data_IF_574454039140
#
_entry.id   IF_574454039140
#
_cell.length_a   1.000
_cell.length_b   1.000
_cell.length_c   1.000
_cell.angle_alpha   90.00
_cell.angle_beta   90.00
_cell.angle_gamma   90.00
#
_symmetry.space_group_name_H-M   'P 1'
#
loop_
_entity.id
_entity.type
_entity.pdbx_description
1 polymer ?
#
# COMPACT_ATOMS: atom_id res chain seq x y z
N UNK A 1 17.33 -11.40 10.60
CA UNK A 1 16.43 -11.67 9.94
C UNK A 1 16.02 -11.06 8.68
N UNK A 2 15.76 -11.53 7.55
CA UNK A 2 15.13 -10.42 6.50
C UNK A 2 13.42 -9.48 6.79
N UNK A 3 13.60 -8.35 6.59
CA UNK A 3 12.61 -7.47 7.05
C UNK A 3 11.41 -7.83 6.27
N UNK A 4 10.39 -8.48 6.69
CA UNK A 4 8.72 -8.73 6.46
C UNK A 4 8.40 -7.69 6.53
N UNK A 5 7.58 -7.19 5.28
CA UNK A 5 6.92 -5.84 5.01
C UNK A 5 5.68 -6.25 5.52
N UNK A 6 5.04 -5.12 5.75
CA UNK A 6 3.66 -5.37 5.96
C UNK A 6 2.82 -4.04 4.91
N UNK A 7 1.73 -4.77 4.41
CA UNK A 7 1.32 -3.79 3.68
C UNK A 7 -0.53 -3.54 3.80
N UNK A 8 -0.79 -2.12 4.21
CA UNK A 8 -2.23 -2.27 4.52
C UNK A 8 -2.69 -0.85 3.70
N UNK A 9 -4.07 -1.39 3.07
CA UNK A 9 -4.50 0.21 2.14
C UNK A 9 -5.94 -0.06 2.36
N UNK A 10 -6.59 0.78 1.52
CA UNK A 10 -8.02 1.59 1.47
C UNK A 10 -8.71 1.93 3.17
N UNK A 11 -8.34 2.39 4.40
CA UNK A 11 -8.34 2.17 5.57
C UNK A 11 -10.26 3.38 5.40
N UNK A 12 -10.13 4.23 4.68
CA UNK A 12 -11.20 5.34 4.30
C UNK A 12 -11.47 5.82 5.72
N UNK A 13 -10.53 6.37 6.52
CA UNK A 13 -11.15 6.96 7.79
C UNK A 13 -12.21 8.18 7.75
N UNK A 14 -13.33 7.91 8.04
CA UNK A 14 -14.40 9.04 7.68
C UNK A 14 -15.71 8.21 7.01
N UNK A 15 -15.74 7.27 6.08
CA UNK A 15 -16.32 6.41 5.26
C UNK A 15 -16.65 5.74 6.36
N UNK A 16 -18.31 5.60 6.86
CA UNK A 16 -19.21 4.64 7.51
C UNK A 16 -19.12 3.33 7.27
N UNK A 17 -18.45 2.57 6.07
CA UNK A 17 -17.94 1.52 5.88
C UNK A 17 -16.26 0.74 6.36
N UNK A 18 -16.09 2.34 6.66
CA UNK A 18 -14.36 1.81 6.92
C UNK A 18 -14.06 1.22 8.36
N UNK A 19 -13.13 0.01 8.31
CA UNK A 19 -12.70 -0.55 9.16
C UNK A 19 -12.62 -0.03 10.96
N UNK A 20 -11.93 1.18 10.07
CA UNK A 20 -12.03 2.76 11.88
C UNK A 20 -10.60 2.35 12.44
N UNK A 21 -10.35 3.06 13.04
CA UNK A 21 -9.15 3.41 13.95
C UNK A 21 -8.70 2.23 14.39
N UNK A 22 -9.81 1.77 15.07
CA UNK A 22 -9.51 0.65 16.21
C UNK A 22 -8.87 -0.88 15.40
N UNK A 23 -9.02 -0.92 14.00
CA UNK A 23 -9.18 -2.14 13.16
C UNK A 23 -7.84 -1.78 13.30
N UNK A 24 -7.39 -0.67 12.26
CA UNK A 24 -5.77 -0.05 11.88
C UNK A 24 -5.23 -0.20 13.00
N UNK A 25 -5.28 0.32 14.57
CA UNK A 25 -4.16 0.05 15.60
C UNK A 25 -3.98 -1.71 15.62
N UNK A 26 -4.83 -2.60 15.67
CA UNK A 26 -4.82 -3.72 15.93
C UNK A 26 -4.03 -4.72 14.93
N UNK A 27 -4.26 -4.30 13.62
CA UNK A 27 -3.47 -4.82 12.80
C UNK A 27 -2.13 -4.61 12.99
N UNK A 28 -1.70 -3.78 13.39
CA UNK A 28 -0.36 -2.74 13.14
C UNK A 28 0.16 -3.85 14.04
N UNK A 29 -0.35 -3.96 15.08
CA UNK A 29 -0.03 -5.29 16.50
C UNK A 29 -0.01 -6.63 15.95
N UNK A 30 -0.57 -6.86 15.40
CA UNK A 30 -0.61 -8.39 14.78
C UNK A 30 0.78 -8.04 14.07
N UNK A 31 0.72 -7.51 12.85
CA UNK A 31 1.90 -7.14 12.30
C UNK A 31 3.31 -7.63 12.76
N UNK A 32 3.21 -6.26 13.79
CA UNK A 32 4.42 -6.47 14.23
C UNK A 32 4.60 -7.84 15.18
N UNK A 33 3.69 -8.32 15.75
CA UNK A 33 4.28 -9.34 16.33
C UNK A 33 4.34 -10.79 15.48
N UNK A 34 3.83 -10.79 14.30
CA UNK A 34 4.58 -11.87 13.53
C UNK A 34 5.96 -11.60 12.69
N UNK A 35 6.75 -10.78 13.02
CA UNK A 35 7.62 -10.15 12.63
C UNK A 35 8.13 -9.55 11.28
N UNK A 36 7.03 -8.29 11.26
CA UNK A 36 7.26 -7.24 10.00
C UNK A 36 8.16 -6.25 10.75
N UNK A 37 8.85 -6.29 10.08
CA UNK A 37 9.58 -5.01 10.62
C UNK A 37 9.30 -3.75 10.03
N UNK A 38 8.90 -3.59 8.82
CA UNK A 38 8.19 -2.08 8.08
C UNK A 38 7.19 -2.12 7.40
N UNK A 39 6.43 -1.02 7.78
CA UNK A 39 4.85 -0.92 7.27
C UNK A 39 5.17 -0.30 5.98
N UNK A 40 4.15 -0.50 5.41
CA UNK A 40 3.90 0.65 3.95
C UNK A 40 2.14 0.70 4.30
N UNK A 41 1.38 1.82 4.10
CA UNK A 41 0.46 2.20 3.83
C UNK A 41 0.01 2.69 2.57
N UNK A 42 -0.81 2.36 1.38
CA UNK A 42 -0.77 2.14 0.44
C UNK A 42 -2.11 2.89 -0.24
N UNK A 43 -2.15 3.72 0.40
CA UNK A 43 -3.04 4.76 -0.10
C UNK A 43 -4.39 4.40 0.26
N UNK A 44 -5.48 5.48 0.64
CA UNK A 44 -6.93 5.53 0.63
C UNK A 44 -6.95 5.51 1.86
N UNK A 45 -5.93 6.35 2.47
CA UNK A 45 -6.16 6.29 4.62
C UNK A 45 -7.37 7.21 4.77
N UNK A 46 -7.92 7.98 4.16
CA UNK A 46 -9.10 9.09 4.52
C UNK A 46 -9.97 8.69 3.38
N UNK A 47 -11.25 8.85 4.07
CA UNK A 47 -12.18 9.11 2.71
C UNK A 47 -12.66 10.37 2.04
N UNK A 48 -12.46 10.65 0.95
CA UNK A 48 -13.07 11.71 -0.09
C UNK A 48 -13.98 12.75 0.73
N UNK A 49 -15.15 12.42 1.14
CA UNK A 49 -15.68 13.01 1.99
C UNK A 49 -15.90 13.24 3.09
N UNK A 50 -14.64 12.66 3.90
CA UNK A 50 -14.27 13.18 5.27
C UNK A 50 -13.55 14.49 5.60
N UNK A 51 -14.09 15.54 6.69
CA UNK A 51 -13.84 16.52 6.87
C UNK A 51 -12.39 15.87 8.13
N UNK A 52 -11.45 16.89 6.66
CA UNK A 52 -9.98 16.85 7.93
C UNK A 52 -9.89 16.76 9.13
N UNK A 53 -10.70 17.87 9.55
CA UNK A 53 -10.71 17.72 11.34
C UNK A 53 -11.30 16.87 12.29
N UNK A 54 -12.05 15.55 11.70
CA UNK A 54 -11.95 14.35 12.09
C UNK A 54 -11.23 13.36 11.73
N UNK A 55 -10.52 13.45 10.63
CA UNK A 55 -9.91 12.50 9.86
C UNK A 55 -8.41 12.92 10.19
N UNK A 56 -7.95 13.62 10.24
CA UNK A 56 -6.07 14.02 10.56
C UNK A 56 -5.80 13.70 11.66
N UNK A 57 -6.37 14.22 13.21
CA UNK A 57 -6.12 13.07 13.90
C UNK A 57 -6.17 11.60 14.26
N UNK A 58 -7.11 11.12 13.62
CA UNK A 58 -6.91 9.78 13.59
C UNK A 58 -5.83 9.24 12.24
N UNK A 59 -5.41 9.62 11.38
CA UNK A 59 -4.43 9.13 10.22
C UNK A 59 -3.09 9.26 10.92
N UNK A 60 -3.13 10.42 11.95
CA UNK A 60 -1.71 11.01 12.79
C UNK A 60 -1.72 9.66 13.59
N UNK A 61 -2.44 9.57 14.44
CA UNK A 61 -2.93 8.58 15.36
C UNK A 61 -2.43 6.89 15.30
N UNK A 62 -2.87 6.59 13.96
CA UNK A 62 -2.21 5.05 12.93
C UNK A 62 -0.68 5.16 12.66
N UNK A 63 -0.14 6.19 11.97
CA UNK A 63 0.99 6.77 11.67
C UNK A 63 1.86 7.06 12.84
N UNK A 64 1.50 7.27 13.86
CA UNK A 64 2.69 7.38 14.98
C UNK A 64 2.83 5.80 15.53
N UNK A 65 1.51 5.01 15.89
CA UNK A 65 1.96 3.68 15.97
C UNK A 65 2.69 3.06 15.33
N UNK A 66 2.55 3.07 13.82
CA UNK A 66 3.48 2.80 13.11
C UNK A 66 4.82 2.60 13.32
N UNK A 67 5.01 3.69 13.28
CA UNK A 67 6.37 4.53 13.68
C UNK A 67 6.79 3.74 15.19
N UNK A 68 6.06 4.01 16.31
CA UNK A 68 6.56 3.23 17.41
C UNK A 68 7.01 1.20 17.21
N UNK A 69 6.17 1.13 16.43
CA UNK A 69 6.12 -0.62 15.86
C UNK A 69 7.26 -1.12 14.88
N UNK A 70 7.65 -0.20 13.64
CA UNK A 70 8.35 -0.62 12.84
C UNK A 70 9.72 -0.17 12.58
N UNK A 71 10.63 -0.34 12.39
CA UNK A 71 11.58 0.39 11.99
C UNK A 71 11.48 1.51 10.93
N UNK A 72 10.56 0.85 9.72
CA UNK A 72 10.39 1.92 8.65
C UNK A 72 9.21 2.05 8.24
N UNK A 73 9.00 3.54 8.33
CA UNK A 73 6.93 3.23 7.66
C UNK A 73 7.04 4.19 6.68
N UNK A 74 5.97 3.74 5.35
CA UNK A 74 6.25 4.37 4.15
C UNK A 74 4.86 4.91 3.88
N UNK A 75 4.54 5.69 3.12
CA UNK A 75 3.08 6.19 2.85
C UNK A 75 2.96 6.26 1.25
N UNK A 76 2.59 6.07 0.40
CA UNK A 76 2.44 5.58 -0.86
C UNK A 76 0.93 6.59 -0.88
N UNK A 77 0.47 7.15 -1.70
CA UNK A 77 -1.08 8.28 -1.95
C UNK A 77 -1.84 7.28 -2.50
N UNK A 78 -2.80 7.17 -1.91
CA UNK A 78 -4.10 6.80 -2.73
C UNK A 78 -4.77 7.95 -3.47
N UNK A 79 -5.84 7.52 -4.49
CA UNK A 79 -6.37 8.69 -4.82
C UNK A 79 -8.06 9.66 -4.18
N UNK A 80 -7.97 8.85 -2.88
CA UNK A 80 -8.56 9.95 -1.84
C UNK A 80 -7.66 11.17 -1.09
N UNK A 81 -6.03 10.55 -1.22
CA UNK A 81 -5.53 11.21 -0.21
C UNK A 81 -4.65 12.46 -0.61
N UNK A 82 -5.47 13.30 -1.50
CA UNK A 82 -5.48 14.66 -2.34
C UNK A 82 -5.04 15.67 -1.82
N UNK A 83 -5.17 15.47 -0.30
CA UNK A 83 -5.69 16.53 0.96
C UNK A 83 -3.97 17.32 1.36
N UNK A 84 -3.39 18.35 0.86
CA UNK A 84 -2.32 19.14 1.42
C UNK A 84 -2.78 18.96 2.98
N UNK A 85 -3.86 18.49 3.92
CA UNK A 85 -4.05 18.82 5.31
C UNK A 85 -3.30 17.67 5.89
N UNK A 86 -3.07 16.37 5.31
CA UNK A 86 -2.14 15.25 5.98
C UNK A 86 -0.97 15.29 6.54
N UNK A 87 -0.78 15.44 8.07
CA UNK A 87 0.08 15.83 9.13
C UNK A 87 1.04 14.58 9.13
N UNK A 88 1.91 13.83 8.60
CA UNK A 88 2.71 12.94 9.01
C UNK A 88 3.64 13.20 9.87
N UNK A 89 4.25 11.88 10.60
CA UNK A 89 5.43 12.06 11.23
C UNK A 89 6.16 12.11 10.62
N UNK A 90 7.64 12.79 11.38
CA UNK A 90 9.01 13.17 10.67
C UNK A 90 9.56 11.49 9.79
N UNK A 91 9.26 10.49 10.94
CA UNK A 91 10.13 9.32 10.61
C UNK A 91 8.94 8.58 9.17
N UNK A 92 7.89 9.24 8.58
CA UNK A 92 7.43 8.56 7.36
C UNK A 92 7.81 8.99 6.44
N UNK A 93 8.60 8.23 5.84
CA UNK A 93 8.57 8.25 4.24
C UNK A 93 7.34 8.26 3.39
N UNK A 94 7.21 9.58 3.07
CA UNK A 94 6.23 9.58 2.07
C UNK A 94 6.43 9.56 0.36
N UNK A 95 5.92 8.97 -0.56
CA UNK A 95 6.13 8.69 -1.76
C UNK A 95 5.67 9.93 -2.99
N UNK A 96 6.99 9.75 -3.64
CA UNK A 96 5.92 10.56 -4.82
C UNK A 96 5.37 10.16 -6.21
N UNK A 97 5.21 10.88 -6.48
CA UNK A 97 3.81 10.55 -8.25
C UNK A 97 4.76 9.99 -8.92
N UNK A 98 5.90 10.17 -8.85
CA UNK A 98 6.61 9.55 -10.41
C UNK A 98 6.98 8.37 -10.20
N UNK A 99 7.00 7.41 -11.32
CA UNK A 99 7.42 5.98 -11.10
C UNK A 99 8.78 5.92 -10.67
N UNK A 100 9.85 5.36 -9.07
CA UNK A 100 10.49 5.19 -8.50
C UNK A 100 10.81 3.46 -8.28
N UNK A 101 12.03 3.79 -7.84
CA UNK A 101 12.83 2.36 -6.79
C UNK A 101 13.34 3.23 -5.65
N UNK A 102 12.91 2.21 -4.43
CA UNK A 102 13.74 2.10 -3.07
C UNK A 102 13.77 1.48 -2.26
N UNK A 103 14.45 1.37 -1.26
CA UNK A 103 14.91 0.28 -1.04
C UNK A 103 14.33 -0.11 0.60
N UNK A 104 13.78 -1.15 1.51
CA UNK A 104 13.15 -1.48 2.44
C UNK A 104 13.96 -2.62 2.92
N UNK A 105 15.03 -2.57 4.11
CA UNK A 105 16.27 -3.79 4.26
C UNK A 105 16.41 -4.17 2.89
N UNK A 106 16.84 -5.27 2.44
CA UNK A 106 17.63 -5.54 1.39
C UNK A 106 16.08 -6.23 -0.16
N UNK A 107 15.12 -5.51 0.10
CA UNK A 107 13.57 -5.54 -1.11
C UNK A 107 14.28 -4.24 -1.56
N UNK A 108 14.36 -4.54 -2.76
CA UNK A 108 13.68 -3.22 -3.75
C UNK A 108 12.32 -3.13 -3.88
N UNK A 109 11.83 -1.97 -3.88
CA UNK A 109 10.13 -1.91 -4.21
C UNK A 109 10.28 -0.73 -5.15
N UNK A 110 9.66 -1.05 -6.01
CA UNK A 110 8.94 -0.28 -7.17
C UNK A 110 7.46 0.72 -6.58
N UNK A 111 7.49 1.86 -6.58
CA UNK A 111 6.39 2.67 -6.54
C UNK A 111 5.71 3.97 -7.61
N UNK A 112 4.62 4.23 -7.36
CA UNK A 112 4.44 5.54 -8.02
C UNK A 112 3.12 5.86 -7.18
N UNK A 113 2.70 6.76 -6.35
CA UNK A 113 1.84 7.54 -5.69
C UNK A 113 0.71 7.98 -6.66
N UNK A 114 -0.35 7.67 -6.22
CA UNK A 114 -1.89 8.96 -7.29
C UNK A 114 -1.65 10.02 -6.95
N UNK A 115 -1.60 11.13 -8.39
CA UNK A 115 -1.78 11.94 -7.74
C UNK A 115 -3.23 13.21 -8.10
N UNK A 116 -4.20 12.26 -8.37
CA UNK A 116 -5.60 13.21 -9.03
C UNK A 116 -6.73 11.87 -8.45
N UNK A 117 -7.94 12.23 -8.03
CA UNK A 117 -8.84 11.40 -8.46
C UNK A 117 -10.21 11.89 -9.50
N UNK A 118 -10.44 11.00 -10.79
CA UNK A 118 -9.60 9.73 -11.05
C UNK A 118 -7.95 9.73 -11.77
N UNK A 119 -7.14 9.24 -11.70
CA UNK A 119 -5.65 9.31 -12.10
C UNK A 119 -5.33 8.43 -13.16
N UNK A 120 -5.80 9.05 -14.37
CA UNK A 120 -5.67 8.65 -15.99
C UNK A 120 -4.44 7.82 -16.33
N UNK A 121 -3.25 8.32 -15.30
CA UNK A 121 -2.18 7.85 -15.60
C UNK A 121 -1.78 6.65 -16.09
N UNK A 122 -1.09 6.79 -17.45
CA UNK A 122 -0.48 5.06 -17.68
C UNK A 122 0.84 5.53 -17.59
N UNK A 123 1.58 4.64 -16.26
CA UNK A 123 3.18 4.11 -15.74
C UNK A 123 3.68 3.87 -16.72
N UNK A 124 5.08 4.13 -16.74
CA UNK A 124 6.46 3.42 -17.68
C UNK A 124 6.66 2.53 -16.66
N UNK A 125 6.63 1.35 -16.55
CA UNK A 125 7.46 0.55 -15.38
C UNK A 125 8.53 0.04 -15.38
N UNK A 126 9.34 0.18 -15.27
CA UNK A 126 10.68 -0.21 -15.74
C UNK A 126 11.15 -1.77 -15.18
N UNK A 127 11.95 -2.18 -15.93
CA UNK A 127 12.51 -3.43 -15.70
C UNK A 127 13.09 -4.03 -14.49
N UNK A 128 13.24 -5.52 -13.88
CA UNK A 128 13.43 -5.57 -12.54
C UNK A 128 15.36 -4.54 -12.78
N UNK A 129 15.91 -4.82 -11.72
CA UNK A 129 16.87 -3.99 -11.85
C UNK A 129 17.86 -4.31 -11.02
N UNK A 130 17.87 -5.97 -10.65
CA UNK A 130 18.28 -6.54 -9.86
C UNK A 130 18.30 -8.02 -9.84
N UNK A 131 18.74 -9.43 -9.07
CA UNK A 131 18.67 -10.19 -8.42
C UNK A 131 18.01 -9.96 -7.07
N UNK A 132 18.40 -8.74 -6.57
CA UNK A 132 17.31 -8.64 -5.25
C UNK A 132 16.17 -9.01 -5.05
N UNK A 133 14.90 -9.27 -4.20
CA UNK A 133 13.68 -8.77 -3.86
C UNK A 133 13.09 -8.35 -4.35
N UNK A 134 12.20 -8.34 -5.38
CA UNK A 134 11.27 -6.87 -6.12
C UNK A 134 10.18 -7.06 -5.94
N UNK A 135 9.44 -5.92 -5.23
CA UNK A 135 8.26 -6.13 -4.70
C UNK A 135 7.78 -4.49 -5.62
N UNK A 136 6.33 -4.99 -6.27
CA UNK A 136 5.93 -3.57 -6.54
C UNK A 136 4.12 -3.25 -6.04
N UNK A 137 4.64 -2.10 -5.56
CA UNK A 137 3.56 -1.88 -4.77
C UNK A 137 2.54 -0.42 -5.18
N UNK A 138 1.57 -0.47 -5.38
CA UNK A 138 0.62 0.69 -6.46
C UNK A 138 -0.67 0.57 -6.06
N UNK A 139 -1.06 1.72 -5.56
CA UNK A 139 -2.57 2.29 -5.30
C UNK A 139 -3.08 2.21 -6.81
N UNK A 140 -3.65 0.90 -7.57
CA UNK A 140 -4.10 1.28 -9.19
C UNK A 140 -5.43 0.03 -9.16
N UNK A 141 -6.04 0.55 -10.23
CA UNK A 141 -7.67 -0.60 -10.59
C UNK A 141 -7.20 -0.98 -11.18
N UNK A 142 -5.60 -1.94 -12.29
CA UNK A 142 -5.31 -2.14 -12.90
C UNK A 142 -6.28 -1.96 -13.73
N UNK A 143 -7.18 -3.02 -14.82
CA UNK A 143 -7.74 -2.84 -16.09
C UNK A 143 -9.53 -2.14 -15.30
N UNK A 144 -9.49 -2.05 -14.47
CA UNK A 144 -10.61 -1.38 -13.85
C UNK A 144 -11.97 -2.31 -13.69
N UNK A 145 -12.14 -3.64 -14.01
CA UNK A 145 -12.97 -4.48 -14.20
C UNK A 145 -13.63 -4.09 -12.46
N UNK A 146 -12.77 -3.92 -11.73
CA UNK A 146 -13.00 -4.28 -9.95
C UNK A 146 -13.59 -3.29 -9.69
N UNK A 147 -13.47 -1.88 -9.74
CA UNK A 147 -13.47 -0.65 -8.82
C UNK A 147 -14.83 0.35 -9.92
N UNK A 148 -14.70 1.22 -9.47
CA UNK A 148 -15.94 1.95 -9.64
C UNK A 148 -15.43 3.14 -10.21
N UNK A 149 -14.09 3.49 -10.11
CA UNK A 149 -13.12 4.62 -10.10
C UNK A 149 -11.25 3.98 -10.95
N UNK A 150 -11.46 5.12 -11.89
CA UNK A 150 -9.72 4.61 -12.32
C UNK A 150 -8.65 5.50 -11.77
N UNK A 151 -8.22 4.31 -11.60
CA UNK A 151 -6.79 5.28 -10.47
C UNK A 151 -5.56 4.32 -10.93
N UNK A 152 -4.55 5.20 -11.65
CA UNK A 152 -3.18 4.46 -12.79
C UNK A 152 -3.67 3.40 -12.87
N UNK A 153 -4.10 3.08 -14.21
CA UNK A 153 -4.52 2.10 -14.87
C UNK A 153 -3.39 0.99 -16.07
N UNK A 154 -3.15 -0.35 -15.47
CA UNK A 154 -2.59 -1.32 -16.37
C UNK A 154 -3.21 -2.24 -16.68
N UNK A 155 -2.25 -3.18 -17.25
CA UNK A 155 -2.65 -4.38 -18.13
C UNK A 155 -1.54 -5.48 -16.68
N UNK A 156 -2.28 -6.85 -16.27
CA UNK A 156 -1.44 -7.55 -15.88
C UNK A 156 -0.34 -8.42 -16.52
N UNK A 157 -0.09 -8.00 -17.64
CA UNK A 157 0.39 -8.64 -18.15
C UNK A 157 1.87 -7.41 -18.74
N UNK A 158 1.55 -5.89 -18.22
CA UNK A 158 2.66 -4.99 -18.33
C UNK A 158 3.07 -5.19 -16.81
N UNK A 159 2.79 -5.43 -15.47
CA UNK A 159 2.88 -5.96 -14.06
C UNK A 159 3.56 -7.24 -14.01
N UNK A 160 3.57 -8.35 -15.23
CA UNK A 160 4.61 -9.40 -15.52
C UNK A 160 5.71 -8.94 -15.71
N UNK A 161 5.64 -8.37 -17.18
CA UNK A 161 6.75 -8.04 -17.99
C UNK A 161 7.64 -7.07 -16.82
N UNK A 162 7.80 -5.93 -15.78
CA UNK A 162 8.50 -5.46 -15.11
C UNK A 162 9.00 -6.55 -14.15
N UNK A 163 8.86 -7.88 -14.04
CA UNK A 163 9.56 -9.14 -13.31
C UNK A 163 9.62 -8.82 -11.71
N UNK A 164 8.69 -7.94 -11.67
CA UNK A 164 8.36 -7.91 -9.90
C UNK A 164 8.12 -9.39 -9.28
N UNK A 165 8.60 -10.10 -8.46
CA UNK A 165 8.26 -10.78 -7.36
C UNK A 165 7.17 -10.78 -7.15
N UNK A 166 6.28 -10.35 -6.91
CA UNK A 166 5.19 -9.44 -6.01
C UNK A 166 4.44 -8.40 -6.46
N UNK A 167 3.20 -8.45 -6.63
CA UNK A 167 2.79 -6.80 -6.88
C UNK A 167 1.34 -6.67 -5.63
N UNK A 168 1.52 -6.08 -5.07
CA UNK A 168 0.41 -5.60 -4.01
C UNK A 168 -0.36 -4.09 -4.51
N UNK A 169 -1.64 -4.56 -4.04
CA UNK A 169 -2.18 -3.42 -4.45
C UNK A 169 -3.26 -3.08 -3.60
N UNK A 170 -3.73 -1.28 -4.00
CA UNK A 170 -4.83 -1.02 -3.12
C UNK A 170 -5.58 -0.55 -4.32
N UNK A 171 -6.99 0.19 -3.83
CA UNK A 171 -7.72 0.89 -4.21
C UNK A 171 -8.78 -0.19 -4.41
N UNK A 172 -9.09 -1.58 -4.77
CA UNK A 172 -10.00 -2.18 -4.67
C UNK A 172 -10.39 -2.83 -3.71
N UNK A 173 -11.83 -2.40 -2.96
CA UNK A 173 -11.95 -2.80 -1.45
C UNK A 173 -12.16 -4.30 -1.15
N UNK A 174 -12.07 -5.04 -2.37
CA UNK A 174 -12.35 -6.46 -2.29
C UNK A 174 -10.93 -7.14 -2.52
N UNK A 175 -10.94 -8.30 -1.60
CA UNK A 175 -9.63 -8.72 -1.19
C UNK A 175 -9.71 -9.48 -2.66
N UNK A 176 -8.34 -9.18 -3.85
CA UNK A 176 -8.90 -10.35 -4.87
C UNK A 176 -7.08 -10.55 -5.47
N UNK A 177 -7.41 -12.02 -5.56
CA UNK A 177 -5.89 -12.50 -6.68
C UNK A 177 -6.21 -12.53 -8.04
N UNK A 178 -5.32 -11.59 -8.87
CA UNK A 178 -5.19 -11.82 -10.38
C UNK A 178 -4.27 -12.41 -11.16
N UNK A 179 -3.27 -13.19 -10.10
CA UNK A 179 -1.93 -13.95 -10.35
C UNK A 179 -1.48 -14.56 -8.79
N UNK A 180 -1.20 -15.86 -9.08
CA UNK A 180 -0.40 -16.47 -7.96
C UNK A 180 0.80 -16.93 -7.79
N UNK A 181 1.82 -16.26 -9.11
CA UNK A 181 3.34 -16.80 -9.33
C UNK A 181 3.90 -16.25 -10.88
N UNK A 182 3.98 -14.47 -10.64
CA UNK A 182 4.42 -14.03 -9.85
C UNK A 182 2.68 -13.38 -8.74
N UNK A 183 2.74 -13.55 -7.20
CA UNK A 183 1.41 -12.71 -6.91
C UNK A 183 1.02 -11.46 -7.38
N UNK A 184 -0.36 -11.20 -7.78
CA UNK A 184 -0.60 -10.33 -8.10
C UNK A 184 -1.89 -9.79 -7.93
N UNK A 185 -2.16 -8.68 -6.84
CA UNK A 185 -3.64 -8.72 -5.94
C UNK A 185 -3.68 -7.77 -4.98
N UNK A 186 -5.12 -7.48 -5.00
CA UNK A 186 -5.23 -6.40 -4.31
C UNK A 186 -5.28 -6.57 -2.16
N UNK A 187 -4.65 -5.84 -1.33
CA UNK A 187 -4.92 -5.88 -0.76
C UNK A 187 -6.56 -6.02 0.28
N UNK A 188 -7.52 -5.24 -0.10
CA UNK A 188 -8.63 -5.01 0.28
C UNK A 188 -9.01 -4.20 1.63
N UNK A 189 -10.09 -3.55 1.95
CA UNK A 189 -10.57 -2.93 2.47
C UNK A 189 -10.61 -3.93 3.94
N UNK A 190 -10.10 -3.47 5.27
CA UNK A 190 -10.04 -4.25 6.74
C UNK A 190 -9.05 -5.19 6.05
N UNK A 191 -7.99 -5.81 5.75
CA UNK A 191 -7.03 -6.48 5.13
C UNK A 191 -5.53 -6.13 5.19
N UNK A 192 -4.47 -6.78 5.83
CA UNK A 192 -3.09 -6.74 5.71
C UNK A 192 -2.25 -7.78 5.10
N UNK A 193 -1.30 -7.53 4.54
CA UNK A 193 -0.30 -8.49 3.57
C UNK A 193 0.63 -8.47 3.71
N UNK A 194 1.55 -9.53 3.97
CA UNK A 194 2.90 -9.65 4.46
C UNK A 194 3.69 -10.19 3.60
N UNK A 195 4.42 -9.34 3.10
CA UNK A 195 5.49 -9.78 2.10
C UNK A 195 7.01 -10.45 2.84
N UNK A 196 6.88 -11.57 2.51
CA UNK A 196 8.29 -12.09 2.51
C UNK A 196 9.48 -12.25 1.62
N UNK A 197 10.38 -11.28 2.23
CA UNK A 197 11.45 -11.16 1.15
C UNK A 197 12.38 -12.73 0.83
N UNK A 198 12.51 -13.20 1.86
CA UNK A 198 12.89 -14.43 1.85
C UNK A 198 12.81 -15.93 0.59
N UNK A 199 11.36 -16.06 0.83
CA UNK A 199 10.67 -16.57 -0.30
C UNK A 199 10.35 -15.78 -1.19
N UNK A 200 10.06 -14.34 -1.16
CA UNK A 200 9.09 -13.57 -2.16
C UNK A 200 8.10 -14.51 -2.27
N UNK A 201 7.33 -14.51 -1.08
CA UNK A 201 5.76 -14.71 -0.88
C UNK A 201 5.05 -14.43 -0.21
N UNK A 202 4.07 -13.50 -0.57
CA UNK A 202 2.66 -12.81 -0.03
C UNK A 202 1.69 -13.79 0.85
N UNK A 203 1.42 -13.50 2.04
CA UNK A 203 0.29 -13.76 3.05
C UNK A 203 -0.31 -12.89 3.50
N UNK A 204 -1.51 -13.55 3.86
CA UNK A 204 -2.51 -12.29 4.54
C UNK A 204 -1.98 -12.59 6.03
N UNK A 205 -2.17 -11.49 6.93
CA UNK A 205 -2.10 -12.03 8.40
C UNK A 205 -3.64 -12.80 8.98
N UNK A 206 -3.13 -13.65 9.80
CA UNK A 206 -4.15 -14.26 10.00
C UNK A 206 -4.97 -13.55 11.04
N UNK A 207 -6.60 -13.48 10.77
CA UNK A 207 -7.56 -13.08 11.34
C UNK A 207 -7.60 -13.28 13.31
#
# INVERSE_FOLDING_TARGET
>A
MPASIFVFADLHLGHPDSPGLRWALQELEAAANSGATACVCLGDIIDRNATASECVPQVRTVLDRAVELFNEVHFISGNHDTHDELDFPPEVTVHSTQVHTFQIGETTVLSAAAATDPDLRRLQLPPRPSDAPFLGLLHSSVTGEFSHAICLPLSVDQLRACGADAWILGHVHSPLTLADAPFIGWVGMGNGLLFDPDTCHVTRLPN
#
